data_IF_564119848659
#
_entry.id   IF_564119848659
#
_cell.length_a   1.000
_cell.length_b   1.000
_cell.length_c   1.000
_cell.angle_alpha   90.00
_cell.angle_beta   90.00
_cell.angle_gamma   90.00
#
_symmetry.space_group_name_H-M   'P 1'
#
loop_
_entity.id
_entity.type
_entity.pdbx_description
1 polymer ?
#
# COMPACT_ATOMS: atom_id res chain seq x y z
N UNK A 1 -38.18 -74.44 18.17
CA UNK A 1 -38.29 -73.54 16.70
C UNK A 1 -37.60 -72.43 17.78
N UNK A 2 -36.25 -72.00 18.15
CA UNK A 2 -35.98 -70.56 19.03
C UNK A 2 -34.82 -69.65 18.10
N UNK A 3 -35.07 -68.33 17.58
CA UNK A 3 -34.34 -67.97 16.77
C UNK A 3 -33.35 -67.06 17.43
N UNK A 4 -32.34 -67.14 17.21
CA UNK A 4 -31.23 -66.75 17.57
C UNK A 4 -31.06 -64.94 17.62
N UNK A 5 -31.17 -63.81 18.06
CA UNK A 5 -30.42 -62.68 17.89
C UNK A 5 -28.62 -62.69 17.77
N UNK A 6 -28.66 -61.77 16.79
CA UNK A 6 -27.39 -61.62 16.37
C UNK A 6 -27.27 -60.26 16.48
N UNK A 7 -26.62 -59.60 17.30
CA UNK A 7 -25.91 -57.91 17.62
C UNK A 7 -25.03 -57.80 17.48
N UNK A 8 -24.72 -57.23 16.02
CA UNK A 8 -23.25 -56.71 15.15
C UNK A 8 -22.84 -55.22 15.81
N UNK A 9 -21.50 -55.37 16.72
CA UNK A 9 -20.83 -54.29 17.57
C UNK A 9 -20.41 -53.41 16.09
N UNK A 10 -20.99 -52.50 16.34
CA UNK A 10 -20.24 -50.83 15.20
C UNK A 10 -19.22 -50.88 16.05
N UNK A 11 -17.96 -51.03 15.76
CA UNK A 11 -16.84 -50.26 15.90
C UNK A 11 -16.39 -49.02 15.13
N UNK A 12 -16.82 -47.66 15.62
CA UNK A 12 -16.82 -46.36 14.58
C UNK A 12 -15.32 -45.88 14.59
N UNK A 13 -15.05 -46.51 13.16
CA UNK A 13 -13.41 -45.48 13.10
C UNK A 13 -13.46 -44.58 13.26
N UNK A 14 -12.18 -43.83 14.16
CA UNK A 14 -12.01 -42.31 14.74
C UNK A 14 -11.80 -41.18 13.33
N UNK A 15 -12.43 -40.20 13.60
CA UNK A 15 -12.26 -39.11 12.56
C UNK A 15 -11.13 -38.85 12.22
N UNK A 16 -10.72 -38.94 10.83
CA UNK A 16 -9.84 -37.93 10.24
C UNK A 16 -9.44 -36.60 10.83
N UNK A 17 -8.49 -36.39 10.70
CA UNK A 17 -8.23 -34.93 11.39
C UNK A 17 -7.13 -34.59 10.14
N UNK A 18 -8.15 -33.60 9.60
CA UNK A 18 -8.03 -33.02 7.82
C UNK A 18 -6.91 -31.75 9.10
N UNK A 19 -5.73 -32.12 7.93
CA UNK A 19 -4.20 -30.92 8.12
C UNK A 19 -4.71 -29.52 7.33
N UNK A 20 -5.00 -28.39 8.38
CA UNK A 20 -5.27 -27.33 8.23
C UNK A 20 -3.97 -26.45 7.35
N UNK A 21 -4.45 -25.92 6.74
CA UNK A 21 -3.07 -25.17 5.43
C UNK A 21 -2.56 -24.30 6.71
N UNK A 22 -1.69 -24.56 6.43
CA UNK A 22 -0.08 -23.29 7.11
C UNK A 22 -0.28 -22.27 6.31
N UNK A 23 -0.90 -21.68 7.37
CA UNK A 23 -1.04 -19.63 6.96
C UNK A 23 -0.03 -19.36 6.54
N UNK A 24 0.21 -19.13 5.32
CA UNK A 24 1.59 -18.29 5.13
C UNK A 24 1.74 -16.99 6.04
N UNK A 25 2.54 -16.07 5.97
CA UNK A 25 2.69 -14.92 6.27
C UNK A 25 1.75 -13.97 5.79
N UNK A 26 0.89 -12.91 5.77
CA UNK A 26 0.25 -12.26 5.10
C UNK A 26 0.82 -10.80 5.44
N UNK A 27 1.69 -10.13 4.86
CA UNK A 27 1.56 -8.28 4.34
C UNK A 27 1.43 -7.99 3.39
N UNK A 28 0.44 -6.78 3.11
CA UNK A 28 0.37 -5.64 1.56
C UNK A 28 0.49 -4.29 2.27
N UNK A 29 1.70 -3.85 0.90
CA UNK A 29 2.26 -2.38 1.65
C UNK A 29 1.71 -1.60 -0.01
N UNK A 30 0.48 -0.96 0.16
CA UNK A 30 0.79 0.13 -1.48
C UNK A 30 1.15 1.01 -1.68
N UNK A 31 2.53 1.17 -2.05
CA UNK A 31 3.34 1.89 -1.90
C UNK A 31 3.76 2.49 -3.35
N UNK A 32 3.37 3.89 -3.53
CA UNK A 32 4.36 4.56 -4.63
C UNK A 32 5.94 4.64 -4.79
N UNK A 33 5.92 4.16 -6.13
CA UNK A 33 7.26 4.88 -6.39
C UNK A 33 7.90 6.05 -7.34
N UNK A 34 9.22 6.43 -7.50
CA UNK A 34 9.13 7.61 -7.97
C UNK A 34 9.13 7.66 -9.42
N UNK A 35 8.37 9.09 -9.42
CA UNK A 35 8.01 9.41 -10.71
C UNK A 35 6.52 8.72 -10.79
N UNK A 36 5.50 9.72 -10.83
CA UNK A 36 3.42 9.09 -11.10
C UNK A 36 2.93 8.63 -9.86
N UNK A 37 2.79 9.61 -9.39
CA UNK A 37 1.85 8.99 -8.08
C UNK A 37 0.70 8.13 -8.42
N UNK A 38 0.39 7.27 -8.21
CA UNK A 38 -0.50 5.94 -8.34
C UNK A 38 -0.53 5.87 -9.67
N UNK A 39 0.48 5.40 -10.55
CA UNK A 39 0.26 5.24 -12.00
C UNK A 39 -0.31 5.81 -13.06
N UNK A 40 -0.40 7.22 -12.74
CA UNK A 40 -0.46 8.00 -14.25
C UNK A 40 0.08 7.10 -15.14
N UNK A 41 -0.67 6.38 -16.34
CA UNK A 41 -0.23 5.73 -17.31
C UNK A 41 0.14 6.36 -18.87
N UNK A 42 -0.82 7.83 -18.52
CA UNK A 42 -0.92 8.75 -20.01
C UNK A 42 0.27 8.58 -20.95
N UNK A 43 1.74 8.74 -20.17
CA UNK A 43 2.96 8.28 -21.35
C UNK A 43 3.57 7.07 -21.14
N UNK A 44 2.73 6.28 -20.42
CA UNK A 44 3.32 4.73 -20.45
C UNK A 44 2.69 3.73 -21.42
N UNK A 45 1.59 4.22 -21.73
CA UNK A 45 0.69 3.20 -22.98
C UNK A 45 1.30 3.44 -24.34
N UNK A 46 0.79 1.92 -25.28
CA UNK A 46 1.91 1.90 -26.20
C UNK A 46 1.68 3.12 -27.13
N UNK A 47 0.28 3.52 -26.87
CA UNK A 47 0.47 5.09 -27.80
C UNK A 47 -0.05 6.12 -26.25
N UNK A 48 0.50 7.09 -26.26
CA UNK A 48 0.47 7.58 -25.39
C UNK A 48 -0.92 8.77 -25.42
N UNK A 49 -1.19 9.31 -24.36
CA UNK A 49 -2.44 10.17 -24.24
C UNK A 49 -1.90 11.01 -24.12
N UNK A 50 -2.95 12.16 -24.78
CA UNK A 50 -2.60 13.70 -24.41
C UNK A 50 -2.52 13.71 -22.71
N UNK A 51 -1.55 15.13 -22.73
CA UNK A 51 -1.67 15.65 -21.06
C UNK A 51 -3.15 15.89 -21.09
N UNK A 52 -4.03 16.58 -21.47
CA UNK A 52 -5.33 17.17 -21.35
C UNK A 52 -6.45 16.09 -21.52
N UNK A 53 -5.94 14.54 -21.59
CA UNK A 53 -7.02 13.85 -21.61
C UNK A 53 -7.85 14.14 -20.06
N UNK A 54 -9.26 14.18 -20.53
CA UNK A 54 -9.99 14.11 -19.61
C UNK A 54 -10.67 12.41 -18.98
N UNK A 55 -10.24 12.23 -18.06
CA UNK A 55 -10.49 10.55 -17.23
C UNK A 55 -9.38 10.06 -16.72
N UNK A 56 -9.82 8.63 -16.27
CA UNK A 56 -8.84 8.06 -15.57
C UNK A 56 -8.07 7.67 -16.28
N UNK A 57 -6.82 7.81 -15.82
CA UNK A 57 -5.32 6.98 -16.72
C UNK A 57 -4.23 6.41 -15.80
N UNK A 58 -5.21 5.20 -15.00
CA UNK A 58 -4.13 5.12 -13.73
C UNK A 58 -3.68 3.54 -13.28
N UNK A 59 -3.05 3.54 -12.64
CA UNK A 59 -2.34 1.82 -12.63
C UNK A 59 -2.06 1.49 -11.07
N UNK A 60 -2.56 0.67 -10.07
CA UNK A 60 -2.00 0.23 -9.65
C UNK A 60 -0.53 -0.42 -8.64
N UNK A 61 -0.05 -0.01 -8.02
CA UNK A 61 1.07 -0.07 -7.65
C UNK A 61 1.39 -1.22 -6.31
N UNK A 62 1.06 -2.41 -6.20
CA UNK A 62 1.07 -3.09 -4.63
C UNK A 62 2.28 -3.95 -4.51
N UNK A 63 3.03 -3.26 -3.34
CA UNK A 63 4.39 -3.91 -2.94
C UNK A 63 4.00 -4.89 -1.46
N UNK A 64 4.58 -6.24 -1.50
CA UNK A 64 4.09 -6.68 -0.42
C UNK A 64 5.52 -7.32 0.17
N UNK A 65 5.82 -7.45 1.65
CA UNK A 65 6.81 -7.30 2.46
C UNK A 65 6.69 -7.73 3.97
N UNK A 66 6.94 -8.73 4.08
CA UNK A 66 7.07 -9.43 5.31
C UNK A 66 7.27 -8.25 6.76
N UNK A 67 6.44 -8.34 7.44
CA UNK A 67 6.37 -8.04 8.68
C UNK A 67 7.58 -7.41 9.84
N UNK A 68 8.19 -9.08 9.55
CA UNK A 68 9.48 -9.91 9.88
C UNK A 68 10.94 -9.15 8.73
N UNK A 69 10.34 -8.51 8.20
CA UNK A 69 11.41 -8.07 7.30
C UNK A 69 11.44 -5.99 7.09
N UNK A 70 9.99 -5.63 7.28
CA UNK A 70 10.11 -4.33 7.74
C UNK A 70 10.37 -4.15 9.40
N UNK A 71 10.80 -5.29 9.99
CA UNK A 71 11.07 -4.75 11.54
C UNK A 71 12.44 -4.73 11.57
N UNK A 72 13.26 -5.35 10.64
CA UNK A 72 14.80 -5.15 10.54
C UNK A 72 15.35 -3.77 10.71
N UNK A 73 16.73 -3.51 11.42
CA UNK A 73 17.30 -2.05 11.29
C UNK A 73 17.85 -2.00 9.96
N UNK A 74 18.11 -2.50 9.38
CA UNK A 74 18.30 -1.97 7.60
C UNK A 74 16.98 -2.19 6.83
N UNK A 75 15.59 -2.08 7.17
CA UNK A 75 14.32 -2.60 6.66
C UNK A 75 13.79 -1.38 5.51
N UNK A 76 14.91 -0.22 5.49
CA UNK A 76 14.02 0.66 5.05
C UNK A 76 14.89 0.52 3.00
N UNK A 77 16.08 0.33 3.48
CA UNK A 77 17.31 -0.49 2.05
C UNK A 77 16.26 -1.18 1.05
N UNK A 78 15.87 -2.70 1.66
CA UNK A 78 15.10 -3.26 1.56
C UNK A 78 13.34 -2.79 0.99
N UNK A 79 13.11 -1.82 1.44
CA UNK A 79 11.42 -1.25 1.31
C UNK A 79 11.83 -0.09 0.43
N UNK A 80 12.71 0.31 -0.05
CA UNK A 80 12.91 1.22 -1.46
C UNK A 80 13.26 0.45 -2.23
N UNK A 81 14.28 -1.04 -2.00
CA UNK A 81 14.25 -1.76 -3.48
C UNK A 81 13.15 -2.18 -3.98
N UNK A 82 12.37 -2.93 -2.90
CA UNK A 82 11.10 -3.40 -3.36
C UNK A 82 9.77 -2.98 -3.98
N UNK A 83 9.65 -1.55 -3.46
CA UNK A 83 9.26 -0.27 -4.29
C UNK A 83 10.05 0.31 -5.82
N UNK A 84 10.96 0.59 -5.70
CA UNK A 84 11.83 0.94 -7.07
C UNK A 84 11.49 -0.04 -7.63
N UNK A 85 11.95 -1.51 -7.67
CA UNK A 85 11.68 -2.98 -8.38
C UNK A 85 10.14 -2.99 -9.32
N UNK A 86 9.54 -2.46 -7.95
CA UNK A 86 7.82 -2.65 -8.74
C UNK A 86 7.49 -1.59 -9.72
N UNK A 87 7.83 -0.38 -9.66
CA UNK A 87 7.96 0.43 -10.28
C UNK A 87 8.68 0.50 -11.90
N UNK A 88 9.79 -0.06 -11.80
CA UNK A 88 10.12 -0.40 -13.04
C UNK A 88 9.52 -1.35 -13.89
N UNK A 89 8.49 -2.51 -12.94
CA UNK A 89 7.94 -3.85 -13.44
C UNK A 89 6.92 -2.98 -14.35
N UNK A 90 5.78 -1.60 -13.36
CA UNK A 90 4.83 -1.02 -14.27
C UNK A 90 5.34 -0.13 -15.28
N UNK A 91 6.71 -0.05 -15.34
CA UNK A 91 7.34 1.22 -16.47
C UNK A 91 7.63 0.15 -17.83
N UNK A 92 7.54 -0.87 -17.75
CA UNK A 92 7.65 -1.74 -18.65
C UNK A 92 6.27 -2.24 -19.06
N UNK A 93 5.54 -2.63 -18.14
CA UNK A 93 4.19 -3.03 -18.76
C UNK A 93 3.32 -2.82 -17.77
N UNK A 94 2.50 -1.64 -18.26
CA UNK A 94 1.20 -0.65 -17.38
C UNK A 94 0.27 -1.53 -17.96
N UNK A 95 -0.43 -1.08 -16.37
CA UNK A 95 -2.03 -1.94 -16.72
C UNK A 95 -1.53 -3.20 -16.96
N UNK A 96 -0.68 -3.59 -16.72
CA UNK A 96 -0.85 -5.67 -16.39
C UNK A 96 -1.70 -6.44 -15.40
N UNK A 97 -2.30 -5.58 -14.52
CA UNK A 97 -2.98 -6.17 -13.52
C UNK A 97 -4.55 -5.44 -13.65
N UNK A 98 -4.53 -4.66 -14.30
CA UNK A 98 -5.88 -3.72 -14.14
C UNK A 98 -7.31 -4.52 -14.85
N UNK A 99 -7.52 -5.64 -14.96
CA UNK A 99 -8.62 -6.70 -15.32
C UNK A 99 -8.41 -7.11 -13.85
N UNK A 100 -7.48 -7.25 -12.95
CA UNK A 100 -7.59 -8.18 -11.45
C UNK A 100 -7.47 -6.81 -10.64
N UNK A 101 -7.17 -5.94 -10.95
CA UNK A 101 -7.28 -4.68 -9.73
C UNK A 101 -8.30 -4.73 -8.65
N UNK A 102 -9.32 -4.65 -8.58
CA UNK A 102 -10.58 -5.08 -7.75
C UNK A 102 -10.25 -6.12 -6.75
N UNK A 103 -9.77 -7.61 -7.52
CA UNK A 103 -9.81 -8.80 -6.56
C UNK A 103 -8.56 -8.19 -5.85
N UNK A 104 -7.40 -7.76 -6.27
CA UNK A 104 -6.08 -7.68 -5.84
C UNK A 104 -6.22 -6.73 -4.35
N UNK A 105 -7.38 -5.81 -4.81
CA UNK A 105 -7.46 -4.52 -3.46
C UNK A 105 -8.42 -4.53 -2.61
N UNK A 106 -9.22 -6.05 -2.97
CA UNK A 106 -9.92 -6.71 -2.18
C UNK A 106 -8.82 -7.71 -1.08
N UNK A 107 -8.09 -8.67 -1.93
CA UNK A 107 -7.34 -9.81 -0.82
C UNK A 107 -6.27 -8.68 -0.01
N UNK A 108 -5.87 -7.54 -0.41
CA UNK A 108 -5.11 -6.60 0.12
C UNK A 108 -5.74 -5.87 1.64
N UNK A 109 -6.52 -5.78 1.34
CA UNK A 109 -7.93 -4.81 1.87
C UNK A 109 -8.53 -5.93 3.24
N UNK A 110 -8.56 -6.86 3.00
CA UNK A 110 -8.52 -8.58 3.67
C UNK A 110 -7.60 -8.66 4.98
N UNK A 111 -6.35 -8.30 4.60
CA UNK A 111 -5.35 -8.35 5.40
C UNK A 111 -5.28 -7.25 6.72
N UNK A 112 -6.17 -6.51 6.52
CA UNK A 112 -6.42 -4.98 7.62
C UNK A 112 -4.89 -4.43 7.88
N UNK A 113 -3.71 -4.82 7.32
CA UNK A 113 -2.59 -4.31 7.09
C UNK A 113 -2.32 -3.48 5.53
N UNK A 114 -2.98 -3.43 4.71
CA UNK A 114 -3.28 -2.31 4.20
C UNK A 114 -2.74 -1.25 4.24
N UNK A 115 -1.42 -0.12 3.60
CA UNK A 115 -1.64 1.16 3.95
C UNK A 115 -1.46 1.54 2.23
N UNK A 116 -2.25 2.38 1.99
CA UNK A 116 -2.64 3.41 0.71
C UNK A 116 -1.80 4.65 0.83
N UNK A 117 -1.16 5.11 0.06
CA UNK A 117 -0.49 6.34 -0.62
C UNK A 117 -1.64 7.07 -1.67
N UNK A 118 -2.03 8.17 -1.29
CA UNK A 118 -2.20 9.53 -1.74
C UNK A 118 -1.77 10.64 -2.47
N UNK A 119 -2.29 11.52 -3.33
CA UNK A 119 -1.66 12.71 -3.36
C UNK A 119 -0.44 12.58 -4.09
N UNK A 120 0.48 13.49 -5.01
CA UNK A 120 1.46 14.01 -5.76
C UNK A 120 2.19 15.05 -5.78
N UNK A 121 3.75 14.73 -5.57
CA UNK A 121 4.29 15.85 -5.86
C UNK A 121 4.43 16.52 -7.59
N UNK A 122 3.80 15.95 -7.75
CA UNK A 122 3.87 16.72 -9.38
C UNK A 122 2.12 17.02 -9.60
N UNK A 123 1.47 16.97 -8.74
CA UNK A 123 0.32 17.92 -9.02
C UNK A 123 0.68 19.41 -8.81
N UNK A 124 1.73 19.76 -7.86
CA UNK A 124 2.13 21.22 -7.58
C UNK A 124 0.66 22.16 -7.55
N UNK A 125 0.01 21.52 -6.17
CA UNK A 125 -1.14 22.17 -6.00
C UNK A 125 -0.88 23.42 -5.64
N UNK A 126 0.48 23.78 -5.18
CA UNK A 126 0.70 25.43 -4.14
C UNK A 126 1.06 25.78 -5.60
N UNK A 127 1.19 25.15 -6.88
CA UNK A 127 1.40 26.64 -7.81
C UNK A 127 -0.24 26.99 -8.42
N UNK A 128 -0.96 26.72 -7.57
CA UNK A 128 -2.42 27.42 -7.89
C UNK A 128 -2.55 28.69 -7.10
N UNK A 129 -3.24 29.19 -8.01
CA UNK A 129 -3.41 30.92 -7.76
C UNK A 129 -4.53 31.41 -8.36
N UNK A 130 -5.37 31.90 -7.20
CA UNK A 130 -6.93 32.34 -7.99
C UNK A 130 -6.78 34.14 -7.85
N UNK A 131 -5.99 34.58 -7.80
CA UNK A 131 -5.71 36.31 -7.84
C UNK A 131 -5.26 36.57 -6.27
N UNK A 132 -5.04 35.73 -5.07
CA UNK A 132 -5.04 36.57 -3.90
C UNK A 132 -3.39 35.77 -3.32
N UNK A 133 -2.87 34.94 -4.52
CA UNK A 133 -1.78 34.50 -3.86
C UNK A 133 -1.74 32.70 -4.01
N UNK A 134 -0.91 32.12 -4.02
CA UNK A 134 -0.89 30.25 -3.43
C UNK A 134 -1.04 30.14 -2.15
N UNK A 135 -1.80 29.03 -1.85
CA UNK A 135 -2.22 28.34 -0.90
C UNK A 135 -1.08 28.43 0.52
N UNK A 136 -1.75 28.86 1.41
CA UNK A 136 -0.94 28.59 2.49
C UNK A 136 -0.41 26.92 3.17
N UNK A 137 -1.66 26.52 3.05
CA UNK A 137 -1.84 24.36 3.30
C UNK A 137 -2.95 23.88 2.13
N UNK A 138 -2.65 22.95 2.16
CA UNK A 138 -2.95 22.08 1.06
C UNK A 138 -3.76 20.28 2.09
N UNK A 139 -4.57 20.11 1.94
CA UNK A 139 -5.15 18.71 2.83
C UNK A 139 -5.65 17.68 1.93
N UNK A 140 -5.10 16.46 1.92
CA UNK A 140 -6.01 15.66 1.62
C UNK A 140 -6.92 14.77 2.46
N UNK A 141 -8.20 15.62 2.74
CA UNK A 141 -8.76 14.92 3.93
C UNK A 141 -9.16 13.26 3.69
N UNK A 142 -9.76 12.73 2.92
CA UNK A 142 -10.30 11.49 2.37
C UNK A 142 -9.26 10.12 3.54
N UNK A 143 -7.99 10.75 3.60
CA UNK A 143 -6.74 9.96 3.81
C UNK A 143 -7.42 9.28 5.62
N UNK A 144 -7.40 9.79 6.36
CA UNK A 144 -7.89 9.80 7.89
C UNK A 144 -8.72 8.60 8.15
N UNK A 145 -9.58 8.17 7.37
CA UNK A 145 -10.63 7.41 7.29
C UNK A 145 -10.40 5.76 7.18
N UNK A 146 -8.99 5.80 6.53
CA UNK A 146 -8.65 4.77 5.13
C UNK A 146 -7.54 4.49 5.96
N UNK A 147 -6.30 4.74 6.82
CA UNK A 147 -5.14 4.10 6.81
C UNK A 147 -4.35 4.74 5.56
N UNK A 148 -4.59 5.70 5.16
CA UNK A 148 -4.01 6.42 3.87
C UNK A 148 -3.07 6.73 4.73
N UNK A 149 -1.74 7.55 3.97
CA UNK A 149 -1.06 8.40 3.47
C UNK A 149 -1.38 9.50 2.71
N UNK A 150 -1.13 10.85 2.77
CA UNK A 150 -0.84 11.31 1.72
C UNK A 150 0.85 12.18 1.55
N UNK A 151 0.97 12.13 -0.01
CA UNK A 151 2.42 12.61 -0.23
C UNK A 151 1.66 13.92 -1.14
N UNK A 152 2.28 15.03 -0.88
CA UNK A 152 2.54 16.02 -2.10
C UNK A 152 3.74 16.59 -1.44
N UNK A 153 4.09 17.78 -2.94
CA UNK A 153 5.29 19.26 -2.96
C UNK A 153 5.33 19.99 -1.51
N UNK A 154 6.39 20.11 -0.92
CA UNK A 154 6.62 20.79 0.11
C UNK A 154 6.28 22.83 -0.11
N UNK A 155 5.74 22.91 0.21
CA UNK A 155 5.41 24.43 -0.09
C UNK A 155 6.54 25.61 -0.48
N UNK A 156 7.73 25.06 1.18
CA UNK A 156 8.54 26.54 1.21
C UNK A 156 10.03 25.64 0.52
N UNK A 157 10.39 24.39 0.47
CA UNK A 157 10.97 23.78 0.42
C UNK A 157 11.32 23.17 -1.00
N UNK A 158 12.33 23.60 -1.87
CA UNK A 158 12.65 22.94 -3.30
C UNK A 158 12.65 21.43 -3.10
N UNK A 159 12.44 20.68 -3.74
CA UNK A 159 12.77 18.91 -3.77
C UNK A 159 11.96 18.48 -2.20
N UNK A 160 11.34 19.31 -1.33
CA UNK A 160 10.85 18.76 -0.26
C UNK A 160 9.59 18.21 -0.62
N UNK A 161 9.13 17.02 0.46
CA UNK A 161 7.88 16.39 0.82
C UNK A 161 7.00 16.82 1.77
N UNK A 162 5.89 17.14 1.52
CA UNK A 162 4.93 17.03 2.67
C UNK A 162 4.40 15.64 2.88
N UNK A 163 4.49 15.46 4.23
CA UNK A 163 3.35 13.74 4.46
C UNK A 163 2.64 14.04 5.45
N UNK A 164 0.99 14.00 4.78
CA UNK A 164 0.25 13.76 5.87
C UNK A 164 -0.45 12.43 6.09
N UNK A 165 -0.94 12.56 7.57
CA UNK A 165 -1.42 10.96 7.87
C UNK A 165 -2.03 11.14 9.04
N UNK A 166 -3.59 10.50 8.93
CA UNK A 166 -4.49 11.30 10.53
C UNK A 166 -4.12 9.17 11.41
N UNK A 167 -3.87 9.61 12.45
CA UNK A 167 -4.26 8.72 13.65
C UNK A 167 -4.32 9.36 14.94
N UNK A 168 -5.06 8.49 15.79
CA UNK A 168 -5.72 8.54 17.01
C UNK A 168 -4.28 9.05 17.82
N UNK A 169 -4.47 9.90 18.33
CA UNK A 169 -3.68 10.75 19.65
C UNK A 169 -2.16 9.82 20.28
N UNK A 170 -2.45 8.80 20.91
CA UNK A 170 -1.52 7.38 21.40
C UNK A 170 -0.44 7.12 20.56
N UNK A 171 -0.93 6.68 18.82
CA UNK A 171 -0.47 5.99 18.15
C UNK A 171 0.29 7.42 17.38
N UNK A 172 -0.50 8.54 17.30
CA UNK A 172 1.02 9.53 16.41
C UNK A 172 2.00 9.72 17.38
N UNK A 173 2.03 9.44 19.01
CA UNK A 173 2.69 10.12 20.13
C UNK A 173 3.91 8.77 19.94
N UNK A 174 3.57 7.89 19.65
CA UNK A 174 4.70 6.78 19.27
C UNK A 174 4.95 6.89 17.68
N UNK A 175 4.36 7.07 16.51
CA UNK A 175 4.99 7.80 15.00
C UNK A 175 5.65 8.64 15.40
N UNK A 176 5.81 9.43 16.03
CA UNK A 176 6.24 10.37 15.92
C UNK A 176 7.62 10.16 16.86
N UNK A 177 7.70 9.37 18.04
CA UNK A 177 8.84 8.81 18.74
C UNK A 177 9.65 8.08 17.68
N UNK A 178 8.84 6.98 16.97
CA UNK A 178 9.59 6.33 16.18
C UNK A 178 10.66 6.87 14.53
N UNK A 179 9.43 8.00 14.23
CA UNK A 179 10.52 8.86 13.31
C UNK A 179 11.27 10.20 13.82
N UNK A 180 11.02 10.34 14.12
CA UNK A 180 12.68 11.15 15.40
C UNK A 180 13.90 9.84 15.15
N UNK A 181 13.47 8.94 15.91
CA UNK A 181 14.42 8.22 16.06
C UNK A 181 15.39 7.65 14.72
N UNK A 182 14.15 7.17 14.10
CA UNK A 182 15.08 6.74 12.76
C UNK A 182 15.34 7.59 11.61
N UNK A 183 14.96 9.32 12.03
CA UNK A 183 15.61 9.98 10.72
C UNK A 183 17.18 10.75 11.64
N UNK A 184 17.58 10.40 12.76
CA UNK A 184 18.55 10.78 13.78
C UNK A 184 19.58 9.18 12.92
N UNK A 185 19.47 8.10 12.90
CA UNK A 185 20.13 7.20 12.51
C UNK A 185 20.58 7.59 10.94
N UNK A 186 19.74 8.32 9.76
CA UNK A 186 20.07 8.57 8.70
C UNK A 186 20.79 9.83 8.52
N UNK A 187 20.66 10.64 9.56
CA UNK A 187 21.59 11.75 9.70
C UNK A 187 23.20 11.94 10.05
N UNK A 188 23.24 10.31 10.87
CA UNK A 188 24.45 9.90 11.51
C UNK A 188 25.10 8.70 10.78
N UNK A 189 24.48 8.41 9.40
CA UNK A 189 25.12 7.13 8.44
C UNK A 189 25.61 7.86 7.45
#
# INVERSE_FOLDING_TARGET
MGRQLITSSNHGLPPRTVPQPQRRPRPCLTTIGRRSNTGDCRNRLKEPLPPTYFGNCLDICIVELKKKELLKEDSIVGVVEAIGNKVKELEKEPLKIVEKWFSEWRRCDETKRLITVAGSPKLRVYDTDFGWGRPCKSEILHVDNSKGISLQESRDEEGGIEISLGLTKNRMDRFISIWEHSLKLFCTS
#
